data_IF_489502017308
#
_entry.id   IF_489502017308
#
_cell.length_a   1.000
_cell.length_b   1.000
_cell.length_c   1.000
_cell.angle_alpha   90.00
_cell.angle_beta   90.00
_cell.angle_gamma   90.00
#
_symmetry.space_group_name_H-M   'P 1'
#
loop_
_entity.id
_entity.type
_entity.pdbx_description
1 polymer ?
#
# COMPACT_ATOMS: atom_id res chain seq x y z
N UNK A 1 29.02 5.63 2.88
CA UNK A 1 27.90 4.44 3.47
C UNK A 1 26.46 5.06 2.61
N UNK A 2 25.72 4.52 1.67
CA UNK A 2 24.68 4.62 0.97
C UNK A 2 23.67 5.23 2.06
N UNK A 3 22.35 6.32 2.40
CA UNK A 3 21.53 6.96 3.02
C UNK A 3 20.41 6.33 2.14
N UNK A 4 20.38 5.10 2.25
CA UNK A 4 19.49 4.46 1.45
C UNK A 4 19.00 3.71 1.74
N UNK A 5 17.43 3.81 2.23
CA UNK A 5 16.82 3.05 2.57
C UNK A 5 16.54 1.54 1.88
N UNK A 6 16.88 0.63 2.35
CA UNK A 6 16.91 -1.03 1.56
C UNK A 6 15.45 -1.18 1.59
N UNK A 7 13.96 -0.90 1.03
CA UNK A 7 13.06 -1.46 1.06
C UNK A 7 13.25 -2.74 0.10
N UNK A 8 13.52 -2.71 -0.76
CA UNK A 8 13.46 -4.07 -1.45
C UNK A 8 14.27 -5.26 -1.20
N UNK A 9 14.52 -5.62 0.13
CA UNK A 9 14.87 -6.68 1.12
C UNK A 9 13.77 -7.34 1.96
N UNK A 10 14.30 -8.42 2.26
CA UNK A 10 13.77 -8.99 4.48
C UNK A 10 13.15 -7.74 4.96
N UNK A 11 13.09 -8.23 6.43
CA UNK A 11 13.15 -7.89 7.00
C UNK A 11 14.37 -7.53 7.63
N UNK A 12 15.42 -8.30 7.65
CA UNK A 12 16.66 -7.84 8.63
C UNK A 12 17.42 -6.72 7.49
N UNK A 13 17.11 -6.50 6.00
CA UNK A 13 17.75 -5.82 5.69
C UNK A 13 16.90 -4.70 5.68
N UNK A 14 16.04 -4.18 5.74
CA UNK A 14 15.37 -3.20 5.94
C UNK A 14 15.57 -2.54 7.57
N UNK A 15 15.70 -3.59 8.18
CA UNK A 15 16.28 -3.05 10.17
C UNK A 15 17.74 -2.65 10.15
N UNK A 16 18.63 -3.16 9.27
CA UNK A 16 20.33 -3.26 8.61
C UNK A 16 20.23 -1.30 8.46
N UNK A 17 19.27 -1.09 7.59
CA UNK A 17 19.51 0.05 6.23
C UNK A 17 19.21 1.15 7.38
N UNK A 18 17.91 0.75 8.22
CA UNK A 18 17.21 1.88 9.60
C UNK A 18 18.38 2.34 10.37
N UNK A 19 18.99 1.24 11.14
CA UNK A 19 19.82 1.64 11.64
C UNK A 19 21.08 1.90 11.30
N UNK A 20 21.53 1.85 10.28
CA UNK A 20 22.77 2.25 9.47
C UNK A 20 22.49 3.61 8.83
N UNK A 21 21.30 4.26 9.08
CA UNK A 21 20.30 5.89 8.96
C UNK A 21 20.75 6.65 9.96
N UNK A 22 20.04 6.15 11.23
CA UNK A 22 20.37 6.43 12.29
C UNK A 22 21.31 6.61 13.06
N UNK A 23 22.16 5.61 12.38
CA UNK A 23 23.72 5.80 12.92
C UNK A 23 24.58 6.97 12.19
N UNK A 24 23.92 7.20 11.26
CA UNK A 24 24.92 8.10 9.94
C UNK A 24 23.92 9.30 10.69
N UNK A 25 22.79 9.88 10.64
CA UNK A 25 22.19 11.24 10.68
C UNK A 25 21.67 11.35 12.65
N UNK A 26 22.29 12.36 13.15
CA UNK A 26 22.29 12.49 14.26
C UNK A 26 20.85 12.93 14.40
N UNK A 27 20.02 12.08 15.34
CA UNK A 27 17.96 12.66 15.47
C UNK A 27 17.21 12.55 14.48
N UNK A 28 17.25 11.44 13.82
CA UNK A 28 16.83 10.94 12.70
C UNK A 28 15.43 9.97 13.62
N UNK A 29 14.16 9.83 13.51
CA UNK A 29 13.29 8.62 13.78
C UNK A 29 13.16 7.86 13.10
N UNK A 30 13.00 6.52 13.54
CA UNK A 30 12.48 5.25 13.03
C UNK A 30 11.41 5.74 11.55
N UNK A 31 10.26 6.72 12.65
CA UNK A 31 9.23 7.02 11.94
C UNK A 31 9.43 7.77 10.62
N UNK A 32 10.50 8.95 10.74
CA UNK A 32 10.77 10.16 9.96
C UNK A 32 11.63 8.63 8.67
N UNK A 33 12.26 7.92 9.15
CA UNK A 33 12.70 6.93 8.35
C UNK A 33 12.11 6.04 7.15
N UNK A 34 11.31 5.92 8.03
CA UNK A 34 10.02 5.01 7.15
C UNK A 34 9.46 5.87 6.19
N UNK A 35 8.80 7.28 6.72
CA UNK A 35 7.69 7.77 6.38
C UNK A 35 8.55 9.05 4.83
N UNK A 36 10.25 9.31 5.12
CA UNK A 36 10.22 10.42 4.04
C UNK A 36 11.70 9.91 3.47
N UNK A 37 11.79 8.83 3.91
CA UNK A 37 12.71 7.97 2.94
C UNK A 37 11.71 7.78 1.48
N UNK A 38 11.53 8.44 0.28
CA UNK A 38 11.04 8.02 -0.47
C UNK A 38 11.58 8.24 -1.63
N UNK A 39 10.99 7.24 -2.95
CA UNK A 39 11.74 7.21 -4.43
C UNK A 39 11.46 8.57 -5.04
N UNK A 40 11.53 8.73 -6.49
CA UNK A 40 11.41 9.70 -7.30
C UNK A 40 10.00 9.67 -7.48
N UNK A 41 9.28 8.52 -7.22
CA UNK A 41 7.78 8.85 -7.57
C UNK A 41 6.74 8.85 -5.93
N UNK A 42 7.97 9.41 -5.00
CA UNK A 42 7.36 9.52 -3.54
C UNK A 42 6.96 7.96 -2.99
N UNK A 43 6.99 6.79 -3.06
CA UNK A 43 6.74 5.47 -2.89
C UNK A 43 7.44 5.70 -1.42
N UNK A 44 6.66 5.33 -0.51
CA UNK A 44 7.42 5.39 0.89
C UNK A 44 7.67 3.87 1.38
N UNK A 45 8.65 3.11 2.06
CA UNK A 45 9.21 1.78 2.49
C UNK A 45 7.48 0.99 2.33
N UNK A 46 6.44 1.37 2.53
CA UNK A 46 5.19 0.86 2.92
C UNK A 46 4.44 0.64 1.83
N UNK A 47 5.03 1.12 0.77
CA UNK A 47 4.36 0.92 -0.97
C UNK A 47 4.80 -0.37 -1.14
N UNK A 48 6.04 -0.36 -1.24
CA UNK A 48 7.19 -1.53 -1.81
C UNK A 48 6.58 -2.69 -0.81
N UNK A 49 6.64 -2.53 0.53
CA UNK A 49 6.23 -3.84 1.60
C UNK A 49 4.53 -4.40 1.23
N UNK A 50 3.94 -3.64 0.81
CA UNK A 50 2.18 -3.40 -0.16
C UNK A 50 1.95 -4.55 -1.55
N UNK A 51 3.08 -3.50 -2.01
CA UNK A 51 3.57 -4.30 -3.45
C UNK A 51 4.08 -5.74 -3.32
N UNK A 52 4.89 -5.98 -2.78
CA UNK A 52 5.66 -7.39 -2.82
C UNK A 52 5.41 -8.31 -1.77
N UNK A 53 4.11 -7.97 -0.92
CA UNK A 53 3.22 -8.98 0.25
C UNK A 53 3.97 -9.34 0.72
N UNK A 54 5.19 -8.17 1.85
CA UNK A 54 5.83 -8.35 2.35
C UNK A 54 5.10 -8.02 3.97
N UNK A 55 4.31 -9.45 4.53
CA UNK A 55 3.57 -8.73 5.70
C UNK A 55 4.57 -8.94 6.99
N UNK A 56 5.97 -9.08 6.95
CA UNK A 56 6.67 -9.27 7.99
C UNK A 56 6.92 -7.38 8.26
N UNK A 57 7.70 -7.16 7.04
CA UNK A 57 8.46 -5.54 6.67
C UNK A 57 7.01 -5.11 7.04
N UNK A 58 5.69 -5.42 6.58
CA UNK A 58 4.56 -4.20 6.25
C UNK A 58 4.15 -4.28 8.01
N UNK A 59 4.29 -5.19 8.97
CA UNK A 59 3.99 -4.77 9.90
C UNK A 59 4.37 -4.50 11.03
N UNK A 60 6.17 -4.55 10.69
CA UNK A 60 7.21 -3.37 11.68
C UNK A 60 6.98 -2.26 10.92
N UNK A 61 6.40 -1.74 10.07
CA UNK A 61 6.22 -0.34 9.32
C UNK A 61 5.36 -0.10 10.36
N UNK A 62 4.19 -0.51 10.48
CA UNK A 62 3.17 0.02 10.85
C UNK A 62 3.07 0.46 12.56
N UNK A 63 4.23 -1.29 12.66
CA UNK A 63 4.25 -0.88 14.61
C UNK A 63 5.31 0.15 14.44
N UNK A 64 6.37 0.85 13.95
CA UNK A 64 7.05 2.22 14.02
C UNK A 64 6.60 3.54 13.46
N UNK A 65 5.83 3.34 12.70
CA UNK A 65 5.11 4.50 11.81
C UNK A 65 3.33 4.43 11.20
N UNK A 66 2.56 4.35 12.69
CA UNK A 66 1.34 4.13 12.11
C UNK A 66 1.06 4.82 11.05
N UNK A 67 1.18 6.22 11.14
CA UNK A 67 0.90 7.63 9.90
C UNK A 67 1.06 6.98 8.53
N UNK A 68 2.16 5.75 8.05
CA UNK A 68 2.25 5.52 6.70
C UNK A 68 1.14 4.51 6.54
N UNK A 69 -0.18 4.44 6.96
CA UNK A 69 -0.83 3.60 7.04
C UNK A 69 -1.53 3.81 5.45
N UNK A 70 -2.26 5.25 4.93
CA UNK A 70 -2.37 5.52 4.39
C UNK A 70 -1.77 6.59 3.24
N UNK A 71 -0.45 6.52 3.24
CA UNK A 71 0.29 7.39 2.51
C UNK A 71 -0.23 6.91 1.28
N UNK A 72 0.00 8.04 -0.04
CA UNK A 72 -0.14 7.82 -1.11
C UNK A 72 1.35 8.32 -2.02
N UNK A 73 1.12 8.17 -2.71
CA UNK A 73 2.72 8.14 -3.72
C UNK A 73 1.92 9.49 -4.94
N UNK A 74 3.26 9.91 -5.78
CA UNK A 74 2.79 10.70 -6.80
C UNK A 74 1.32 10.48 -7.28
N UNK A 75 0.66 9.65 -7.43
CA UNK A 75 0.04 8.94 -8.34
C UNK A 75 -1.54 8.78 -7.46
N UNK A 76 -1.25 9.32 -6.34
CA UNK A 76 -2.17 8.74 -5.19
C UNK A 76 -2.35 7.48 -4.54
N UNK A 77 -1.66 6.87 -5.01
CA UNK A 77 -1.53 4.85 -4.85
C UNK A 77 -1.61 4.78 -3.23
N UNK A 78 -2.06 4.28 -2.54
CA UNK A 78 -2.03 3.94 -1.17
C UNK A 78 -1.72 2.81 -1.00
N UNK A 79 -0.89 2.18 0.11
CA UNK A 79 -0.27 0.68 0.57
C UNK A 79 -1.38 -0.31 -0.07
N UNK A 80 -2.59 0.32 0.55
CA UNK A 80 -4.06 -0.80 0.20
C UNK A 80 -4.16 -1.78 -1.32
N UNK A 81 -3.85 -0.19 -2.09
CA UNK A 81 -4.28 -0.19 -3.50
C UNK A 81 -2.85 -0.99 -4.08
N UNK A 82 -1.88 -0.44 -3.71
CA UNK A 82 -0.78 -1.82 -3.84
C UNK A 82 -0.97 -3.04 -3.93
N UNK A 83 -1.54 -3.25 -2.25
CA UNK A 83 -1.47 -4.69 -2.31
C UNK A 83 -2.39 -5.65 -3.16
N UNK A 84 -3.80 -4.63 -3.24
CA UNK A 84 -4.95 -5.40 -4.28
C UNK A 84 -4.56 -5.64 -5.79
N UNK A 85 -3.75 -4.01 -6.38
CA UNK A 85 -3.21 -4.25 -7.53
C UNK A 85 -2.21 -5.28 -7.94
N UNK A 86 -1.18 -5.70 -6.72
CA UNK A 86 -0.34 -6.62 -6.81
C UNK A 86 -0.82 -8.15 -6.74
N UNK A 87 -2.06 -8.16 -6.35
CA UNK A 87 -3.06 -9.74 -5.91
C UNK A 87 -2.32 -10.00 -5.26
N UNK A 88 -1.99 -9.13 -4.04
CA UNK A 88 -1.48 -9.74 -2.20
C UNK A 88 -2.56 -9.66 -1.61
N UNK A 89 -3.41 -10.57 -1.89
CA UNK A 89 -5.05 -10.40 -0.88
C UNK A 89 -4.37 -10.70 0.99
N UNK A 90 -3.31 -11.39 0.63
CA UNK A 90 -2.78 -11.72 2.76
C UNK A 90 -2.59 -10.26 3.14
N UNK A 91 -1.59 -9.74 2.25
CA UNK A 91 -1.18 -8.01 2.65
C UNK A 91 -1.99 -7.01 2.57
N UNK A 92 -3.12 -6.75 1.34
CA UNK A 92 -4.14 -6.15 1.64
C UNK A 92 -5.13 -6.37 2.49
N UNK A 93 -5.37 -8.03 3.36
CA UNK A 93 -6.21 -7.92 4.45
C UNK A 93 -5.50 -7.38 5.91
N UNK A 94 -4.20 -7.72 5.96
CA UNK A 94 -3.48 -6.66 6.97
C UNK A 94 -3.87 -5.54 6.82
N UNK A 95 -3.38 -4.67 5.78
CA UNK A 95 -3.55 -3.37 5.96
C UNK A 95 -4.95 -2.63 6.04
N UNK A 96 -6.60 -3.45 5.69
CA UNK A 96 -7.64 -3.82 5.93
C UNK A 96 -7.85 -3.46 7.88
N UNK A 97 -7.26 -4.57 7.98
CA UNK A 97 -7.03 -5.10 9.27
C UNK A 97 -6.58 -3.94 10.18
N UNK A 98 -5.75 -2.85 9.97
CA UNK A 98 -4.94 -2.44 10.35
C UNK A 98 -5.68 -0.82 10.77
N UNK A 99 -6.78 -0.32 9.79
CA UNK A 99 -7.98 0.24 9.57
C UNK A 99 -7.75 0.72 8.15
N UNK A 100 -6.50 0.60 6.90
CA UNK A 100 -6.45 1.35 5.45
C UNK A 100 -8.26 1.73 5.52
N UNK A 101 -7.56 2.97 4.39
CA UNK A 101 -8.56 3.71 3.84
C UNK A 101 -9.30 3.50 2.94
N UNK A 102 -10.32 2.84 2.49
CA UNK A 102 -10.56 2.20 1.12
C UNK A 102 -11.06 2.49 0.25
N UNK A 103 -11.17 4.25 0.32
CA UNK A 103 -11.76 4.78 -0.75
C UNK A 103 -10.70 6.02 -1.09
N UNK A 104 -9.74 5.46 -0.76
CA UNK A 104 -8.53 6.36 -1.67
C UNK A 104 -8.36 5.95 -3.12
N UNK A 105 -7.98 6.91 -3.97
CA UNK A 105 -8.33 6.54 -5.35
C UNK A 105 -6.99 7.56 -6.00
N UNK A 106 -6.48 6.26 -6.99
CA UNK A 106 -5.10 7.32 -7.53
C UNK A 106 -5.95 7.88 -8.68
N UNK A 107 -4.67 8.95 -9.36
CA UNK A 107 -5.32 9.83 -10.16
C UNK A 107 -6.16 10.16 -11.17
N UNK A 108 -6.89 8.66 -12.03
CA UNK A 108 -7.73 8.71 -12.60
C UNK A 108 -9.32 8.07 -11.70
N UNK A 109 -9.21 8.43 -10.78
CA UNK A 109 -10.23 8.04 -9.85
C UNK A 109 -10.25 6.19 -9.26
N UNK A 110 -9.29 5.41 -10.02
CA UNK A 110 -9.43 4.37 -9.65
C UNK A 110 -9.50 3.99 -8.16
N UNK A 111 -10.33 3.13 -7.60
CA UNK A 111 -10.25 2.96 -6.16
C UNK A 111 -9.64 1.42 -6.54
N UNK A 112 -9.59 0.84 -4.62
CA UNK A 112 -8.62 -0.49 -4.44
C UNK A 112 -10.28 -1.31 -4.92
N UNK A 113 -11.70 -1.12 -4.88
CA UNK A 113 -12.88 -1.83 -5.45
C UNK A 113 -12.99 -2.48 -6.66
N UNK A 114 -12.25 -1.16 -7.77
CA UNK A 114 -12.04 -1.17 -9.51
C UNK A 114 -11.73 -2.35 -9.56
N UNK A 115 -10.19 -2.28 -9.05
CA UNK A 115 -8.76 -3.13 -9.24
C UNK A 115 -9.49 -4.34 -8.74
N UNK A 116 -9.82 -4.65 -7.96
CA UNK A 116 -10.45 -5.64 -7.19
C UNK A 116 -10.98 -6.87 -8.25
N UNK A 117 -12.43 -5.87 -8.81
CA UNK A 117 -13.33 -6.14 -9.82
C UNK A 117 -12.86 -6.26 -10.99
N UNK A 118 -11.71 -5.94 -11.56
CA UNK A 118 -11.07 -5.89 -12.49
C UNK A 118 -10.17 -7.04 -12.74
N UNK A 119 -9.19 -7.79 -11.05
CA UNK A 119 -9.07 -9.40 -11.33
C UNK A 119 -10.33 -10.16 -10.82
N UNK A 120 -11.61 -9.86 -11.32
CA UNK A 120 -12.42 -11.00 -10.83
C UNK A 120 -12.36 -11.14 -9.09
N UNK A 121 -11.71 -10.94 -8.35
CA UNK A 121 -10.99 -11.10 -7.22
C UNK A 121 -12.50 -11.09 -6.36
N UNK A 122 -13.09 -11.81 -6.04
CA UNK A 122 -14.99 -11.83 -4.97
C UNK A 122 -13.90 -11.89 -3.92
N UNK A 123 -13.10 -12.59 -3.18
CA UNK A 123 -12.92 -12.26 -1.73
C UNK A 123 -12.13 -10.58 -1.73
N UNK A 124 -11.42 -10.18 -2.35
CA UNK A 124 -11.05 -8.80 -2.43
C UNK A 124 -12.16 -7.98 -1.92
N UNK A 125 -12.78 -8.03 -3.18
CA UNK A 125 -14.17 -6.93 -3.18
C UNK A 125 -15.22 -7.24 -2.12
N UNK A 126 -15.35 -8.34 -1.75
CA UNK A 126 -15.75 -8.99 -0.23
C UNK A 126 -15.40 -7.89 1.03
N UNK A 127 -14.10 -8.29 1.19
CA UNK A 127 -13.39 -7.45 2.19
C UNK A 127 -13.29 -5.89 1.93
N UNK A 128 -13.42 -5.73 0.81
CA UNK A 128 -13.47 -4.31 0.93
C UNK A 128 -14.86 -3.55 0.99
N UNK A 129 -15.85 -3.87 0.58
CA UNK A 129 -17.11 -3.42 0.98
C UNK A 129 -17.77 -3.93 2.37
N UNK A 130 -17.04 -5.18 3.26
CA UNK A 130 -16.68 -4.91 4.37
C UNK A 130 -16.43 -3.82 5.44
N UNK A 131 -15.63 -3.12 4.65
CA UNK A 131 -14.74 -1.93 5.50
C UNK A 131 -15.43 -1.09 4.95
N UNK A 132 -16.62 -0.76 4.09
CA UNK A 132 -17.06 0.52 3.68
C UNK A 132 -16.59 1.66 2.24
N UNK A 133 -15.80 0.42 1.60
CA UNK A 133 -15.74 0.82 -0.25
C UNK A 133 -16.87 0.99 -0.66
N UNK A 134 -16.72 2.62 -1.34
CA UNK A 134 -17.64 2.90 -2.42
C UNK A 134 -17.92 1.83 -3.43
N UNK A 135 -18.87 1.25 -2.99
CA UNK A 135 -19.68 0.69 -4.79
C UNK A 135 -19.72 1.45 -5.76
N UNK A 136 -19.92 2.64 -5.61
CA UNK A 136 -20.68 3.68 -6.43
C UNK A 136 -19.49 4.62 -6.71
N UNK A 137 -18.26 4.47 -6.73
CA UNK A 137 -17.06 4.76 -7.16
C UNK A 137 -17.10 4.90 -8.69
N UNK A 138 -16.86 6.21 -9.22
CA UNK A 138 -17.09 5.90 -10.81
C UNK A 138 -15.47 6.54 -11.24
N UNK A 139 -15.08 6.03 -12.27
CA UNK A 139 -13.77 6.45 -13.40
C UNK A 139 -14.28 6.71 -15.11
N UNK A 140 -13.30 7.14 -15.80
CA UNK A 140 -14.13 7.20 -16.95
C UNK A 140 -14.17 5.51 -17.81
N UNK A 141 -13.23 3.99 -17.32
CA UNK A 141 -14.11 3.22 -17.62
C UNK A 141 -15.37 2.31 -16.55
N UNK A 142 -16.06 3.38 -15.78
CA UNK A 142 -16.94 3.31 -15.56
C UNK A 142 -16.80 2.81 -13.77
N UNK A 143 -18.28 2.21 -13.07
CA UNK A 143 -18.04 1.66 -11.59
C UNK A 143 -17.78 0.14 -11.37
N UNK A 144 -17.15 -0.12 -10.03
CA UNK A 144 -16.38 -1.38 -9.83
C UNK A 144 -17.55 -2.63 -10.68
N UNK A 145 -18.65 -2.18 -10.53
CA UNK A 145 -19.42 -3.73 -11.33
C UNK A 145 -19.24 -3.26 -12.89
N UNK A 146 -19.52 -2.20 -13.68
CA UNK A 146 -19.43 -2.16 -14.53
C UNK A 146 -17.88 -2.81 -15.40
N UNK A 147 -16.55 -2.84 -14.70
CA UNK A 147 -15.80 -3.30 -14.40
C UNK A 147 -16.08 -4.77 -14.86
N UNK A 148 -16.55 -5.24 -13.10
CA UNK A 148 -16.48 -6.81 -13.23
C UNK A 148 -17.46 -7.69 -14.70
N UNK A 149 -18.37 -7.00 -14.77
CA UNK A 149 -19.20 -7.37 -15.65
C UNK A 149 -18.31 -7.97 -17.44
N UNK A 150 -17.20 -6.85 -17.71
CA UNK A 150 -16.83 -6.81 -18.45
C UNK A 150 -15.26 -7.81 -18.46
N UNK A 151 -15.39 -8.39 -17.31
CA UNK A 151 -14.18 -9.42 -17.44
C UNK A 151 -14.70 -10.77 -17.25
N UNK A 152 -15.92 -11.29 -17.17
CA UNK A 152 -16.60 -12.49 -17.10
C UNK A 152 -16.27 -13.43 -18.87
N UNK A 153 -15.27 -14.12 -19.07
CA UNK A 153 -15.68 -15.26 -20.15
C UNK A 153 -15.64 -16.56 -19.86
#
# INVERSE_FOLDING_TARGET
MSNHLHVDGDLNELEASVRAIQDSTANVTVDEILTDFKDAHKRSAIHFAALNGRRKVLSYILEHAPGALNAVDEDGRSPLLYAIKANEFATAKLLLDAGADTNVVESNGTSCLHEAAAHGSVRACKALLERGANLNASTKNGTPLHIAVRVIW
#
